data_IF_856906028244
#
_entry.id   IF_856906028244
#
_cell.length_a   1.000
_cell.length_b   1.000
_cell.length_c   1.000
_cell.angle_alpha   90.00
_cell.angle_beta   90.00
_cell.angle_gamma   90.00
#
_symmetry.space_group_name_H-M   'P 1'
#
loop_
_entity.id
_entity.type
_entity.pdbx_description
1 polymer ?
#
# COMPACT_ATOMS: atom_id res chain seq x y z
N UNK A 1 10.47 -19.78 -0.96
CA UNK A 1 9.80 -19.18 0.34
C UNK A 1 10.86 -19.86 1.41
N UNK A 2 10.46 -21.04 2.24
CA UNK A 2 10.33 -21.79 3.54
C UNK A 2 12.20 -22.11 3.19
N UNK A 3 12.31 -22.73 2.84
CA UNK A 3 14.10 -22.70 2.49
C UNK A 3 14.59 -21.19 2.44
N UNK A 4 14.09 -20.41 2.57
CA UNK A 4 14.72 -19.17 2.42
C UNK A 4 14.40 -18.69 3.97
N UNK A 5 14.16 -19.07 4.99
CA UNK A 5 13.92 -18.75 6.42
C UNK A 5 12.14 -17.78 6.49
N UNK A 6 11.44 -17.78 5.16
CA UNK A 6 11.04 -16.90 5.13
C UNK A 6 9.27 -17.53 5.55
N UNK A 7 8.64 -17.18 6.52
CA UNK A 7 7.48 -17.81 7.21
C UNK A 7 6.21 -17.11 7.10
N UNK A 8 6.30 -15.49 6.75
CA UNK A 8 5.45 -14.36 6.44
C UNK A 8 5.69 -13.65 5.56
N UNK A 9 4.48 -13.34 5.05
CA UNK A 9 4.27 -12.53 3.19
C UNK A 9 3.26 -11.56 4.02
N UNK A 10 3.63 -10.05 2.71
CA UNK A 10 2.68 -9.08 2.49
C UNK A 10 2.77 -9.35 0.59
N UNK A 11 1.87 -9.59 -0.15
CA UNK A 11 1.98 -9.39 -0.93
C UNK A 11 1.18 -8.01 -1.82
N UNK A 12 2.18 -7.13 -3.17
CA UNK A 12 1.39 -6.51 -3.55
C UNK A 12 1.77 -6.41 -5.19
N UNK A 13 1.03 -4.93 -5.60
CA UNK A 13 0.91 -4.81 -6.90
C UNK A 13 2.48 -3.46 -7.13
N UNK A 14 3.56 -3.56 -8.72
CA UNK A 14 4.18 -2.73 -8.97
C UNK A 14 3.15 -1.74 -9.25
N UNK A 15 4.41 -1.31 -10.86
CA UNK A 15 3.84 -0.61 -11.98
C UNK A 15 2.64 -1.11 -12.68
N UNK A 16 2.44 -1.98 -12.76
CA UNK A 16 0.99 -2.77 -13.98
C UNK A 16 0.56 -3.20 -13.14
N UNK A 17 -0.50 -2.31 -12.89
CA UNK A 17 -2.29 -2.25 -12.06
C UNK A 17 -3.24 -2.24 -13.23
N UNK A 18 -2.59 -2.68 -14.51
CA UNK A 18 -3.17 -2.47 -15.45
C UNK A 18 -3.63 -4.18 -16.33
N UNK A 19 -2.61 -4.63 -16.13
CA UNK A 19 -2.64 -6.07 -16.97
C UNK A 19 -2.52 -7.22 -15.51
N UNK A 20 -2.48 -7.00 -14.39
CA UNK A 20 -2.66 -7.68 -13.25
C UNK A 20 -3.49 -6.79 -12.37
N UNK A 21 -4.23 -7.82 -11.78
CA UNK A 21 -5.48 -7.44 -10.26
C UNK A 21 -4.85 -8.06 -8.97
N UNK A 22 -5.67 -6.90 -7.83
CA UNK A 22 -5.12 -7.62 -6.86
C UNK A 22 -5.70 -8.60 -6.37
N UNK A 23 -6.94 -9.19 -7.25
CA UNK A 23 -7.38 -10.37 -7.48
C UNK A 23 -6.55 -11.47 -7.57
N UNK A 24 -5.84 -11.42 -8.42
CA UNK A 24 -4.41 -12.44 -8.48
C UNK A 24 -3.54 -12.69 -7.28
N UNK A 25 -3.60 -11.29 -6.78
CA UNK A 25 -2.34 -11.54 -5.79
C UNK A 25 -2.97 -11.67 -4.20
N UNK A 26 -4.80 -11.66 -4.17
CA UNK A 26 -5.48 -12.71 -3.15
C UNK A 26 -5.57 -13.76 -3.47
N UNK A 27 -5.53 -14.49 -4.20
CA UNK A 27 -5.77 -15.76 -4.79
C UNK A 27 -4.46 -16.64 -4.48
N UNK A 28 -3.28 -16.11 -4.88
CA UNK A 28 -1.80 -16.35 -4.57
C UNK A 28 -1.76 -16.40 -3.26
N UNK A 29 -1.75 -14.87 -2.12
CA UNK A 29 -1.82 -15.26 -0.96
C UNK A 29 -2.84 -16.11 -0.21
N UNK A 30 -3.91 -16.73 -0.82
CA UNK A 30 -4.92 -17.67 -0.02
C UNK A 30 -3.86 -19.34 0.34
N UNK A 31 -3.53 -19.30 -1.74
CA UNK A 31 -3.25 -20.49 -1.93
C UNK A 31 -1.66 -20.70 -0.79
N UNK A 32 -0.84 -19.65 -0.89
CA UNK A 32 0.49 -19.37 0.48
C UNK A 32 0.04 -19.96 1.83
N UNK A 33 -1.52 -19.27 2.62
CA UNK A 33 -1.78 -19.93 3.47
C UNK A 33 -2.14 -21.30 3.39
N UNK A 34 -2.70 -21.97 2.76
CA UNK A 34 -2.99 -23.66 2.11
C UNK A 34 -1.37 -23.79 2.58
N UNK A 35 -0.66 -23.45 1.77
CA UNK A 35 0.72 -24.02 1.98
C UNK A 35 1.32 -24.16 3.19
N UNK A 36 0.80 -23.39 4.28
CA UNK A 36 1.89 -23.32 5.87
C UNK A 36 2.02 -22.15 5.95
N UNK A 37 1.85 -20.84 5.09
CA UNK A 37 2.70 -19.61 5.39
C UNK A 37 1.42 -18.53 5.64
N UNK A 38 2.21 -17.98 6.69
CA UNK A 38 1.39 -16.49 6.84
C UNK A 38 1.45 -15.81 5.64
N UNK A 39 0.14 -15.15 5.04
CA UNK A 39 -0.20 -14.88 3.64
C UNK A 39 -0.90 -13.64 3.91
N UNK A 40 -0.79 -12.42 3.39
CA UNK A 40 -1.35 -11.05 3.66
C UNK A 40 -1.00 -10.23 2.56
N UNK A 41 -2.01 -9.23 2.08
CA UNK A 41 -1.48 -8.40 0.80
C UNK A 41 -1.96 -6.96 1.11
N UNK A 42 -1.00 -5.89 0.21
CA UNK A 42 -2.04 -4.51 0.30
C UNK A 42 -2.84 -4.75 -1.14
N UNK A 43 -3.94 -3.81 -0.76
CA UNK A 43 -4.56 -3.52 -2.17
C UNK A 43 -3.97 -2.98 -3.21
N UNK A 44 -4.69 -1.92 -4.19
CA UNK A 44 -3.90 -0.64 -4.89
C UNK A 44 -2.50 -1.85 -6.19
N UNK A 45 -2.18 -0.39 -6.60
CA UNK A 45 -0.38 -0.05 -7.33
C UNK A 45 -0.01 0.93 -7.26
N UNK A 46 0.88 1.25 -8.29
CA UNK A 46 1.12 2.43 -8.12
C UNK A 46 0.27 3.50 -8.47
N UNK A 47 -0.74 3.04 -9.32
CA UNK A 47 -1.84 3.73 -9.74
C UNK A 47 -2.49 4.86 -8.59
N UNK A 48 -2.61 5.72 -9.06
CA UNK A 48 -4.04 6.45 -8.22
C UNK A 48 -5.21 7.11 -9.82
N UNK A 49 -6.54 6.32 -9.29
CA UNK A 49 -6.87 5.85 -8.34
C UNK A 49 -6.78 4.40 -8.30
N UNK A 50 -6.45 3.72 -7.21
CA UNK A 50 -6.00 2.19 -7.04
C UNK A 50 -7.22 1.31 -7.87
N UNK A 51 -6.17 0.53 -8.88
CA UNK A 51 -7.38 -0.71 -8.43
C UNK A 51 -7.55 -1.43 -7.51
N UNK A 52 -8.90 -2.07 -6.81
CA UNK A 52 -9.39 -2.82 -5.92
C UNK A 52 -10.11 -3.80 -6.22
N UNK A 53 -10.48 -4.62 -5.76
CA UNK A 53 -11.18 -5.94 -5.09
C UNK A 53 -12.30 -5.21 -5.73
N UNK A 54 -13.14 -4.24 -4.73
CA UNK A 54 -14.85 -4.22 -4.37
C UNK A 54 -15.24 -3.17 -4.71
N UNK A 55 -14.10 -2.44 -5.41
CA UNK A 55 -14.16 -0.88 -6.08
C UNK A 55 -14.07 -0.05 -4.91
N UNK A 56 -13.40 -0.37 -3.96
CA UNK A 56 -12.92 1.09 -2.69
C UNK A 56 -11.69 0.11 -1.75
N UNK A 57 -11.11 1.31 -1.08
CA UNK A 57 -9.72 0.67 -0.64
C UNK A 57 -10.11 0.23 0.98
N UNK A 58 -10.92 1.32 1.03
CA UNK A 58 -11.55 1.25 2.54
C UNK A 58 -12.25 -0.62 2.64
N UNK A 59 -13.36 -0.48 1.74
CA UNK A 59 -13.84 -2.15 1.42
C UNK A 59 -13.33 -3.05 1.49
N UNK A 60 -12.05 -2.96 0.85
CA UNK A 60 -10.98 -3.96 0.70
C UNK A 60 -10.63 -4.39 2.19
N UNK A 61 -9.77 -3.42 2.92
CA UNK A 61 -9.03 -3.41 3.93
C UNK A 61 -10.20 -3.99 4.82
N UNK A 62 -11.42 -3.20 5.05
CA UNK A 62 -12.85 -3.94 5.87
C UNK A 62 -12.77 -5.44 5.70
N UNK A 63 -13.17 -5.81 4.52
CA UNK A 63 -14.11 -6.75 3.77
C UNK A 63 -13.06 -7.75 3.31
N UNK A 64 -11.71 -7.83 3.54
CA UNK A 64 -10.68 -8.89 2.58
C UNK A 64 -9.90 -9.35 3.99
N UNK A 65 -9.83 -10.54 4.74
CA UNK A 65 -9.29 -11.00 5.60
C UNK A 65 -7.72 -10.57 5.75
N UNK A 66 -7.11 -11.02 4.05
CA UNK A 66 -5.65 -10.81 3.69
C UNK A 66 -5.34 -9.60 3.24
N UNK A 67 -6.24 -8.15 3.14
CA UNK A 67 -6.03 -7.40 2.98
C UNK A 67 -5.33 -5.97 3.92
N UNK A 68 -4.59 -6.07 4.47
CA UNK A 68 -3.61 -5.41 5.42
C UNK A 68 -3.67 -3.34 5.56
N UNK A 69 -4.19 -3.32 4.00
CA UNK A 69 -3.38 -1.92 3.59
C UNK A 69 -3.52 -1.65 2.11
N UNK A 70 -2.84 -0.17 2.00
CA UNK A 70 -3.30 -0.43 0.46
C UNK A 70 -1.50 0.41 -0.23
N UNK A 71 -1.13 0.31 -1.13
CA UNK A 71 0.05 -0.07 -2.03
C UNK A 71 -0.16 1.65 -2.96
N UNK A 72 0.47 2.36 -2.83
CA UNK A 72 0.70 3.62 -4.17
C UNK A 72 2.26 3.57 -4.11
N UNK A 73 2.51 4.89 -5.20
CA UNK A 73 4.01 5.38 -5.28
C UNK A 73 3.88 7.27 -5.41
N UNK A 74 5.08 7.73 -4.97
CA UNK A 74 5.44 8.80 -5.14
C UNK A 74 6.64 8.87 -5.37
N UNK A 75 7.18 10.08 -5.80
CA UNK A 75 8.43 10.92 -6.61
C UNK A 75 8.96 9.87 -7.66
N UNK A 76 8.20 9.37 -8.16
CA UNK A 76 8.71 8.12 -9.59
C UNK A 76 8.24 8.54 -10.76
N UNK A 77 8.87 8.57 -12.09
CA UNK A 77 8.27 8.88 -13.30
C UNK A 77 7.15 8.17 -13.68
N UNK A 78 7.16 6.67 -13.12
CA UNK A 78 5.97 5.81 -13.08
C UNK A 78 5.23 5.79 -12.41
N UNK A 79 4.92 6.92 -11.45
CA UNK A 79 3.50 7.08 -10.56
C UNK A 79 2.51 7.82 -11.16
N UNK A 80 1.25 8.15 -10.68
CA UNK A 80 -0.07 8.93 -10.89
C UNK A 80 0.25 10.55 -10.79
N UNK A 81 1.59 10.75 -10.28
CA UNK A 81 1.69 11.99 -9.55
C UNK A 81 0.88 12.77 -9.00
N UNK A 82 0.07 12.13 -7.61
CA UNK A 82 -0.36 12.27 -7.25
C UNK A 82 -0.79 13.90 -6.44
N UNK A 83 -1.87 14.08 -6.62
CA UNK A 83 -2.07 15.66 -5.80
C UNK A 83 -1.97 15.59 -4.43
N UNK A 84 -1.54 16.29 -3.12
CA UNK A 84 -1.41 15.94 -1.47
C UNK A 84 -2.71 15.71 -1.18
N UNK A 85 -3.77 16.50 -1.73
CA UNK A 85 -5.08 16.13 -1.18
C UNK A 85 -5.70 14.39 -1.57
N UNK A 86 -4.76 14.16 -2.79
CA UNK A 86 -5.29 12.66 -3.36
C UNK A 86 -4.45 12.03 -2.46
N UNK A 87 -3.44 11.90 -1.77
CA UNK A 87 -2.69 11.20 -0.86
C UNK A 87 -3.50 11.35 0.35
N UNK A 88 -3.73 12.68 1.24
CA UNK A 88 -4.26 12.76 2.19
C UNK A 88 -5.75 12.43 2.17
N UNK A 89 -6.45 12.00 0.86
CA UNK A 89 -7.86 11.40 1.14
C UNK A 89 -7.54 9.40 1.26
N UNK A 90 -6.70 9.15 0.26
CA UNK A 90 -6.36 7.55 0.51
C UNK A 90 -5.54 6.73 1.99
N UNK A 91 -4.54 8.02 2.44
CA UNK A 91 -4.15 7.96 3.73
C UNK A 91 -5.03 8.24 5.15
N UNK A 92 -6.35 8.96 5.08
CA UNK A 92 -7.58 8.91 5.92
C UNK A 92 -8.37 7.65 5.18
N UNK A 93 -8.46 7.16 4.25
CA UNK A 93 -9.15 6.51 4.13
C UNK A 93 -9.07 4.67 4.47
N UNK A 94 -7.45 4.70 4.25
CA UNK A 94 -6.66 3.26 4.84
C UNK A 94 -6.56 3.41 6.23
N UNK A 95 -6.54 4.55 6.67
CA UNK A 95 -6.54 4.50 8.69
C UNK A 95 -7.85 4.19 9.06
N UNK A 96 -9.25 5.01 8.35
CA UNK A 96 -10.51 4.49 9.19
C UNK A 96 -10.41 3.22 8.82
N UNK A 97 -10.47 2.78 7.71
CA UNK A 97 -10.35 1.20 7.26
C UNK A 97 -9.53 0.18 8.31
N UNK A 98 -8.26 0.53 8.80
CA UNK A 98 -7.53 -0.15 9.58
C UNK A 98 -8.34 -0.32 11.12
N UNK A 99 -9.03 0.66 11.30
CA UNK A 99 -9.71 1.35 12.60
C UNK A 99 -11.08 0.11 13.49
N UNK A 100 -11.60 0.49 11.96
CA UNK A 100 -12.78 -0.71 11.80
C UNK A 100 -13.21 -1.96 11.61
N UNK A 101 -11.52 -2.72 10.75
CA UNK A 101 -11.11 -4.18 10.91
C UNK A 101 -10.62 -4.47 12.04
N UNK A 102 -9.90 -3.55 12.78
CA UNK A 102 -8.42 -3.85 13.68
C UNK A 102 -7.06 -4.62 12.84
N UNK A 103 -7.26 -3.85 11.65
CA UNK A 103 -5.97 -4.14 11.04
C UNK A 103 -5.14 -3.17 10.89
N UNK A 104 -3.57 -3.25 10.18
CA UNK A 104 -2.52 -2.20 10.12
C UNK A 104 -2.94 -0.74 9.42
N UNK A 105 -4.06 -0.96 8.28
CA UNK A 105 -4.69 -0.15 7.72
C UNK A 105 -3.65 0.80 6.95
N UNK A 106 -2.51 0.53 6.96
CA UNK A 106 -0.98 1.70 6.40
C UNK A 106 -1.24 1.69 4.81
N UNK A 107 -0.96 2.63 4.33
CA UNK A 107 -0.46 2.55 3.09
C UNK A 107 1.30 2.74 2.64
N UNK A 108 1.30 1.67 2.24
CA UNK A 108 2.62 1.18 2.05
C UNK A 108 3.08 2.02 0.45
N UNK A 109 4.33 2.43 0.39
CA UNK A 109 4.52 3.87 -0.53
C UNK A 109 6.21 3.18 -1.53
N UNK A 110 5.90 2.81 -2.52
CA UNK A 110 6.94 2.65 -3.41
C UNK A 110 7.33 4.47 -3.66
N UNK A 111 8.83 4.46 -3.46
CA UNK A 111 9.56 5.95 -3.23
C UNK A 111 10.45 5.91 -4.25
N UNK A 112 10.31 6.68 -5.57
CA UNK A 112 11.60 6.60 -6.63
C UNK A 112 12.06 7.80 -6.69
N UNK A 113 13.43 8.28 -7.62
CA UNK A 113 14.01 9.09 -7.46
C UNK A 113 14.00 10.63 -7.69
N UNK A 114 12.71 10.93 -7.85
CA UNK A 114 12.53 12.49 -8.13
C UNK A 114 12.44 13.09 -7.03
N UNK A 115 13.23 14.55 -7.06
CA UNK A 115 13.75 15.34 -6.23
C UNK A 115 12.16 15.79 -4.91
N UNK A 116 11.37 15.61 -5.31
CA UNK A 116 10.31 15.40 -3.94
C UNK A 116 10.73 14.43 -2.64
N UNK A 117 11.40 13.81 -3.04
CA UNK A 117 11.40 12.15 -2.22
C UNK A 117 10.02 12.11 -1.53
N UNK A 118 10.00 11.98 0.08
CA UNK A 118 8.69 11.99 0.96
C UNK A 118 8.33 12.83 1.17
N UNK A 119 8.88 14.38 0.75
CA UNK A 119 7.87 15.60 0.68
C UNK A 119 6.40 15.52 0.88
N UNK A 120 5.84 14.83 -0.43
CA UNK A 120 4.35 14.82 -0.49
C UNK A 120 3.98 14.25 0.61
N UNK A 121 4.41 13.25 1.06
CA UNK A 121 3.59 11.82 2.00
C UNK A 121 3.41 12.88 3.47
N UNK A 122 4.42 13.53 3.53
CA UNK A 122 4.40 14.28 4.51
C UNK A 122 3.62 15.55 4.47
N UNK A 123 3.48 16.57 3.48
CA UNK A 123 2.30 17.19 3.16
C UNK A 123 1.17 16.79 3.35
N UNK A 124 0.79 15.20 3.11
CA UNK A 124 -0.56 15.04 2.87
C UNK A 124 -1.06 14.80 4.57
N UNK A 125 -0.08 14.64 5.36
CA UNK A 125 -0.63 14.00 6.69
C UNK A 125 -0.21 15.59 7.33
N UNK A 126 0.27 16.73 7.33
CA UNK A 126 0.83 17.70 7.75
C UNK A 126 -0.81 18.34 8.02
N UNK A 127 -1.09 19.55 9.35
CA UNK A 127 -2.35 19.83 9.90
C UNK A 127 -3.46 18.96 9.96
N UNK A 128 -2.69 17.50 10.42
CA UNK A 128 -3.87 16.16 10.43
C UNK A 128 -3.54 15.60 11.89
N UNK A 129 -4.74 14.83 12.67
CA UNK A 129 -3.83 13.78 13.61
C UNK A 129 -3.73 12.17 12.68
N UNK A 130 -3.19 12.25 11.14
CA UNK A 130 -3.02 10.62 11.35
C UNK A 130 -1.60 10.77 11.49
N UNK A 131 -1.40 9.49 12.30
CA UNK A 131 0.10 9.17 12.87
C UNK A 131 0.85 8.69 12.09
N UNK A 132 2.25 9.25 11.95
CA UNK A 132 3.31 9.27 10.92
C UNK A 132 3.62 7.53 10.60
N UNK A 133 3.12 6.81 12.00
CA UNK A 133 3.07 5.19 11.41
C UNK A 133 2.18 4.94 10.46
N UNK A 134 1.15 5.69 9.87
CA UNK A 134 0.39 4.97 9.02
C UNK A 134 0.96 5.40 7.17
N UNK A 135 2.22 5.71 7.12
CA UNK A 135 3.02 5.96 6.13
C UNK A 135 4.16 5.12 6.14
N UNK A 136 4.14 3.82 5.00
CA UNK A 136 5.08 2.63 4.95
C UNK A 136 5.91 3.01 3.38
N UNK A 137 6.88 4.10 3.92
CA UNK A 137 7.67 3.72 2.31
C UNK A 137 8.84 3.11 2.24
N UNK A 138 8.70 2.70 1.13
CA UNK A 138 9.37 1.53 0.57
C UNK A 138 10.48 1.83 -0.55
N UNK A 139 11.57 1.09 -0.58
CA UNK A 139 13.13 1.58 -1.35
C UNK A 139 13.26 2.65 -1.16
N UNK A 140 13.52 3.41 -0.18
CA UNK A 140 14.68 4.55 0.11
C UNK A 140 16.30 3.89 -0.28
N UNK A 141 16.98 4.13 -1.33
CA UNK A 141 18.20 4.12 -1.88
C UNK A 141 18.79 5.25 -1.78
N UNK A 142 19.77 5.70 -0.53
CA UNK A 142 20.29 6.75 -1.05
C UNK A 142 19.59 7.75 0.00
N UNK A 143 20.88 9.04 0.44
CA UNK A 143 19.98 9.89 1.29
C UNK A 143 19.06 10.70 0.80
N UNK A 144 18.27 9.94 1.37
CA UNK A 144 16.73 10.93 1.33
C UNK A 144 17.41 12.40 2.49
N UNK A 145 17.40 13.06 1.56
CA UNK A 145 17.73 14.74 2.48
C UNK A 145 16.43 15.13 3.13
N UNK A 146 15.95 14.97 4.33
CA UNK A 146 14.73 15.36 4.58
C UNK A 146 14.58 17.04 5.05
#
# INVERSE_FOLDING_TARGET
>A
MVSSGITSVVGLLGTDGVTRSPVDVLMRARQLKEEGISAWMYTGSYQLPPPTITGSVARDIVLVEEVVGVKTSVSDHRSSHPTVEDLRKLVSEARVAGILSGKAGVVHIHVGNEEPGLKPLLEAIDGTDIPVEQLAPSTLTGTATY
#
